data_IF_887563786035
#
_entry.id   IF_887563786035
#
_cell.length_a   1.000
_cell.length_b   1.000
_cell.length_c   1.000
_cell.angle_alpha   90.00
_cell.angle_beta   90.00
_cell.angle_gamma   90.00
#
_symmetry.space_group_name_H-M   'P 1'
#
loop_
_entity.id
_entity.type
_entity.pdbx_description
1 polymer ?
#
# COMPACT_ATOMS: atom_id res chain seq x y z
N UNK A 1 19.99 -46.64 -21.68
CA UNK A 1 19.14 -45.77 -21.65
C UNK A 1 18.59 -45.45 -22.46
N UNK A 2 17.49 -45.63 -22.78
CA UNK A 2 16.90 -45.51 -24.60
C UNK A 2 17.00 -43.60 -24.96
N UNK A 3 17.61 -43.56 -26.00
CA UNK A 3 17.38 -42.08 -26.79
C UNK A 3 16.43 -40.93 -26.06
N UNK A 4 15.14 -41.79 -26.19
CA UNK A 4 14.08 -40.96 -26.08
C UNK A 4 14.01 -40.25 -24.70
N UNK A 5 14.55 -41.24 -23.67
CA UNK A 5 14.92 -40.29 -22.28
C UNK A 5 15.87 -38.83 -22.36
N UNK A 6 16.95 -39.33 -23.35
CA UNK A 6 17.54 -37.93 -23.00
C UNK A 6 16.79 -36.81 -24.07
N UNK A 7 15.91 -37.16 -25.03
CA UNK A 7 15.23 -36.05 -25.75
C UNK A 7 13.85 -35.76 -24.63
N UNK A 8 13.34 -36.39 -24.14
CA UNK A 8 12.21 -35.91 -22.60
C UNK A 8 13.14 -34.73 -22.08
N UNK A 9 14.09 -35.44 -21.23
CA UNK A 9 15.23 -34.63 -20.40
C UNK A 9 15.39 -33.11 -20.47
N UNK A 10 15.81 -32.89 -22.40
CA UNK A 10 16.34 -31.94 -22.97
C UNK A 10 15.04 -31.06 -23.11
N UNK A 11 14.06 -31.05 -23.43
CA UNK A 11 12.87 -31.08 -23.14
C UNK A 11 12.43 -29.90 -22.13
N UNK A 12 12.47 -31.38 -20.92
CA UNK A 12 12.46 -30.66 -19.45
C UNK A 12 13.09 -28.86 -19.33
N UNK A 13 14.39 -29.66 -19.77
CA UNK A 13 15.52 -28.43 -19.07
C UNK A 13 15.26 -27.27 -19.74
N UNK A 14 14.91 -27.07 -21.08
CA UNK A 14 14.90 -26.27 -22.16
C UNK A 14 13.54 -25.44 -21.68
N UNK A 15 12.45 -25.84 -21.02
CA UNK A 15 11.26 -25.59 -20.62
C UNK A 15 11.29 -25.01 -19.17
N UNK A 16 12.00 -25.21 -18.72
CA UNK A 16 12.44 -24.66 -17.14
C UNK A 16 12.96 -23.47 -17.28
N UNK A 17 14.49 -23.29 -18.13
CA UNK A 17 14.72 -22.27 -18.69
C UNK A 17 14.30 -21.37 -19.23
N UNK A 18 13.31 -21.23 -20.59
CA UNK A 18 12.45 -20.75 -20.74
C UNK A 18 11.44 -19.62 -19.87
N UNK A 19 10.75 -20.80 -18.92
CA UNK A 19 10.24 -20.55 -18.14
C UNK A 19 10.40 -19.63 -16.67
N UNK A 20 11.91 -20.17 -16.58
CA UNK A 20 12.54 -19.06 -15.36
C UNK A 20 12.81 -17.46 -16.01
N UNK A 21 13.05 -17.27 -17.07
CA UNK A 21 13.74 -16.25 -18.15
C UNK A 21 12.42 -15.31 -17.84
N UNK A 22 11.33 -15.92 -18.48
CA UNK A 22 9.55 -15.19 -18.25
C UNK A 22 9.65 -14.68 -16.80
N UNK A 23 9.67 -15.51 -16.17
CA UNK A 23 9.31 -15.46 -14.49
C UNK A 23 9.92 -14.38 -14.39
N UNK A 24 11.03 -14.60 -14.28
CA UNK A 24 12.12 -12.81 -13.70
C UNK A 24 12.22 -11.68 -14.81
N UNK A 25 11.90 -11.92 -15.86
CA UNK A 25 11.22 -10.73 -16.85
C UNK A 25 10.03 -10.01 -16.44
N UNK A 26 9.44 -10.34 -15.69
CA UNK A 26 7.78 -9.93 -15.63
C UNK A 26 7.86 -9.87 -13.38
N UNK A 27 8.75 -9.97 -12.80
CA UNK A 27 9.11 -9.32 -11.04
C UNK A 27 9.74 -7.67 -11.77
N UNK A 28 8.71 -7.05 -10.62
CA UNK A 28 9.14 -5.51 -10.45
C UNK A 28 10.68 -5.59 -9.49
N UNK A 29 11.74 -5.06 -9.60
CA UNK A 29 12.44 -4.75 -8.58
C UNK A 29 12.17 -3.46 -7.62
N UNK A 30 12.19 -4.22 -6.25
CA UNK A 30 12.92 -2.63 -5.36
C UNK A 30 14.07 -1.94 -5.13
N UNK A 31 14.13 -1.40 -6.20
CA UNK A 31 15.69 -0.49 -5.71
C UNK A 31 15.83 0.71 -5.05
N UNK A 32 16.61 1.79 -5.05
CA UNK A 32 17.12 2.55 -4.57
C UNK A 32 16.83 3.22 -5.37
N UNK A 33 16.67 5.02 -5.15
CA UNK A 33 16.64 6.03 -5.44
C UNK A 33 17.71 6.40 -6.63
N UNK A 34 18.53 5.79 -6.32
CA UNK A 34 20.00 6.28 -7.42
C UNK A 34 19.59 5.14 -8.63
N UNK A 35 19.10 3.53 -8.26
CA UNK A 35 18.95 3.02 -9.17
C UNK A 35 17.78 3.53 -9.93
N UNK A 36 16.98 3.55 -9.48
CA UNK A 36 15.51 3.90 -10.39
C UNK A 36 15.61 5.24 -11.11
N UNK A 37 16.67 6.14 -11.14
CA UNK A 37 17.12 7.09 -11.95
C UNK A 37 17.99 6.94 -13.62
N UNK A 38 18.49 5.38 -13.07
CA UNK A 38 19.12 4.75 -14.10
C UNK A 38 18.33 3.53 -15.08
N UNK A 39 17.74 3.28 -14.10
CA UNK A 39 16.68 2.07 -14.88
C UNK A 39 15.96 2.42 -15.99
N UNK A 40 15.69 1.50 -17.14
CA UNK A 40 15.09 1.38 -18.31
C UNK A 40 13.88 1.20 -18.12
N UNK A 41 13.36 0.83 -17.49
CA UNK A 41 11.96 0.00 -16.61
C UNK A 41 11.29 0.30 -15.52
N UNK A 42 9.93 -0.18 -15.81
CA UNK A 42 9.28 -0.09 -14.68
C UNK A 42 9.71 -1.13 -13.00
N UNK A 43 9.85 -0.21 -12.15
CA UNK A 43 10.79 -0.30 -10.67
C UNK A 43 9.47 -0.25 -9.67
N UNK A 44 10.25 -0.96 -8.63
CA UNK A 44 9.53 -0.18 -7.17
C UNK A 44 10.72 0.64 -6.25
N UNK A 45 9.83 1.58 -6.21
CA UNK A 45 10.65 2.65 -5.00
C UNK A 45 10.34 2.72 -3.92
N UNK A 46 10.72 2.91 -2.77
CA UNK A 46 10.04 3.09 -1.29
C UNK A 46 10.42 4.23 -0.59
N UNK A 47 9.83 4.78 0.08
CA UNK A 47 9.92 5.90 0.76
C UNK A 47 9.03 6.57 1.83
N UNK A 48 9.02 7.34 2.73
CA UNK A 48 8.33 8.19 4.26
C UNK A 48 8.23 9.78 2.73
N UNK A 49 6.44 10.08 3.24
CA UNK A 49 5.96 11.29 2.65
C UNK A 49 6.99 12.46 2.85
N UNK A 50 7.49 13.58 2.07
CA UNK A 50 8.05 14.87 2.48
C UNK A 50 6.71 15.77 2.63
N UNK A 51 6.65 15.63 4.14
CA UNK A 51 5.03 16.83 4.64
C UNK A 51 5.13 18.21 3.89
N UNK A 52 3.93 18.29 3.23
CA UNK A 52 3.77 19.35 2.65
C UNK A 52 4.54 19.53 1.31
N UNK A 53 5.18 18.48 0.81
CA UNK A 53 5.20 18.41 -0.58
C UNK A 53 4.55 18.07 -1.48
N UNK A 54 3.22 17.78 -1.07
CA UNK A 54 1.42 17.53 -2.02
C UNK A 54 1.18 18.75 -2.80
N UNK A 55 0.88 18.43 -3.40
CA UNK A 55 0.19 19.44 -4.85
C UNK A 55 -0.59 18.73 -5.92
N UNK A 56 -1.55 19.40 -6.35
CA UNK A 56 -1.98 18.83 -7.74
C UNK A 56 -1.83 19.67 -9.38
N UNK A 57 -1.61 19.49 -9.92
CA UNK A 57 -1.23 20.16 -11.06
C UNK A 57 -1.87 19.11 -12.15
N UNK A 58 -3.33 19.75 -13.38
CA UNK A 58 -3.76 19.45 -14.21
C UNK A 58 -4.35 17.50 -13.64
N UNK A 59 -4.81 17.25 -13.02
CA UNK A 59 -5.17 15.81 -11.79
C UNK A 59 -4.34 15.07 -12.01
N UNK A 60 -2.84 15.75 -11.80
CA UNK A 60 -1.69 14.59 -11.13
C UNK A 60 -1.40 15.16 -10.19
N UNK A 61 -0.71 14.03 -9.19
CA UNK A 61 -0.92 14.06 -7.53
C UNK A 61 0.74 14.43 -7.48
N UNK A 62 1.26 15.51 -7.72
CA UNK A 62 2.85 15.78 -7.09
C UNK A 62 3.30 15.50 -5.85
N UNK A 63 4.31 14.92 -5.56
CA UNK A 63 4.56 15.08 -4.19
C UNK A 63 6.12 14.16 -4.14
N UNK A 64 7.03 14.44 -3.21
CA UNK A 64 8.11 13.86 -2.78
C UNK A 64 8.46 13.07 -1.85
N UNK A 65 9.20 11.82 -2.18
CA UNK A 65 9.30 10.84 -0.89
C UNK A 65 11.12 11.09 -0.49
N UNK A 66 11.21 10.93 0.49
CA UNK A 66 12.76 10.34 1.19
C UNK A 66 12.88 9.00 1.37
N UNK A 67 13.97 8.54 1.18
CA UNK A 67 14.42 7.36 1.98
C UNK A 67 15.20 7.29 3.10
N UNK A 68 15.86 6.46 3.82
CA UNK A 68 16.49 6.28 5.14
C UNK A 68 17.94 7.07 4.89
N UNK A 69 18.08 7.55 3.42
CA UNK A 69 19.29 8.06 3.19
C UNK A 69 19.33 9.42 2.76
N UNK A 70 18.58 10.37 3.23
CA UNK A 70 18.10 11.79 3.30
C UNK A 70 18.17 11.83 1.58
N UNK A 71 17.65 10.98 0.78
CA UNK A 71 17.72 11.07 -0.65
C UNK A 71 16.22 11.23 -0.74
N UNK A 72 15.76 12.65 -1.76
CA UNK A 72 14.51 13.01 -2.30
C UNK A 72 14.12 12.92 -3.52
N UNK A 73 13.08 11.92 -3.95
CA UNK A 73 12.35 11.84 -5.20
C UNK A 73 11.03 12.25 -5.08
N UNK A 74 11.30 13.37 -6.26
CA UNK A 74 9.40 14.05 -7.11
C UNK A 74 8.69 12.72 -7.57
N UNK A 75 7.93 12.60 -7.41
CA UNK A 75 6.78 11.87 -7.68
C UNK A 75 6.02 12.22 -8.32
N UNK A 76 5.36 11.59 -9.54
CA UNK A 76 3.98 11.94 -10.35
C UNK A 76 3.10 11.08 -10.23
N UNK A 77 1.78 11.30 -10.00
CA UNK A 77 0.61 10.13 -10.03
C UNK A 77 -0.26 10.55 -10.20
N UNK A 78 -1.15 10.03 -11.36
CA UNK A 78 -2.27 10.49 -12.45
C UNK A 78 -3.53 9.62 -11.91
N UNK A 79 -3.82 8.72 -10.76
CA UNK A 79 -4.56 8.43 -10.18
C UNK A 79 -5.57 9.25 -9.39
N UNK A 80 -6.50 8.84 -8.32
CA UNK A 80 -7.30 8.97 -7.44
C UNK A 80 -6.06 9.20 -6.67
N UNK A 81 -5.73 10.20 -5.26
CA UNK A 81 -5.11 10.28 -4.64
C UNK A 81 -5.80 9.19 -3.53
N UNK A 82 -4.51 7.75 -2.87
CA UNK A 82 -5.28 7.20 -1.68
C UNK A 82 -6.18 7.36 -0.64
N UNK A 83 -6.68 7.29 0.16
CA UNK A 83 -7.37 7.36 1.44
C UNK A 83 -5.64 7.56 2.39
N UNK A 84 -6.06 8.25 2.72
CA UNK A 84 -5.12 8.39 4.70
C UNK A 84 -3.71 9.03 3.78
N UNK A 85 -3.19 8.98 2.68
CA UNK A 85 -1.93 9.11 1.92
C UNK A 85 -1.45 10.28 2.70
N UNK A 86 -1.86 11.61 3.49
CA UNK A 86 -0.76 12.23 4.43
C UNK A 86 -0.55 11.68 5.80
N UNK A 87 -1.37 10.71 6.27
CA UNK A 87 -0.81 10.07 6.95
C UNK A 87 0.30 8.62 7.19
N UNK A 88 0.53 8.88 5.61
CA UNK A 88 0.96 7.44 5.19
C UNK A 88 2.75 7.36 5.85
N UNK A 89 2.96 5.94 6.95
CA UNK A 89 4.29 6.57 7.28
C UNK A 89 5.25 5.74 6.31
N UNK A 90 4.90 5.13 5.36
CA UNK A 90 5.90 4.58 3.93
C UNK A 90 4.92 4.90 2.60
N UNK A 91 5.28 5.04 1.64
CA UNK A 91 4.88 4.75 0.27
C UNK A 91 5.87 4.17 -0.69
N UNK A 92 4.72 3.29 -1.20
CA UNK A 92 5.89 2.34 -2.19
C UNK A 92 5.43 2.96 -3.22
N UNK A 93 5.85 3.51 -4.20
CA UNK A 93 5.72 3.90 -5.76
C UNK A 93 5.82 2.68 -6.83
N UNK A 94 5.16 2.63 -7.44
CA UNK A 94 5.51 1.37 -8.35
C UNK A 94 5.65 2.02 -9.99
N UNK A 95 6.24 2.31 -11.01
CA UNK A 95 6.76 2.75 -11.98
C UNK A 95 7.85 2.96 -12.33
N UNK A 96 8.29 4.30 -13.24
CA UNK A 96 9.19 4.74 -14.19
C UNK A 96 9.31 5.94 -13.81
N UNK A 97 11.00 6.23 -14.19
CA UNK A 97 11.29 7.39 -14.03
C UNK A 97 11.76 8.04 -15.30
N UNK A 98 11.16 9.07 -15.59
CA UNK A 98 11.51 10.35 -16.42
C UNK A 98 12.54 11.25 -16.98
N UNK A 99 13.82 11.11 -16.07
CA UNK A 99 14.83 11.97 -16.20
C UNK A 99 14.57 12.97 -15.25
N UNK A 100 13.49 13.68 -14.88
CA UNK A 100 13.13 14.61 -13.88
C UNK A 100 12.15 13.79 -12.79
N UNK A 101 11.17 13.25 -13.23
CA UNK A 101 10.08 12.70 -11.96
C UNK A 101 9.41 11.32 -12.22
N UNK A 102 9.86 10.50 -10.88
CA UNK A 102 8.96 8.97 -10.75
C UNK A 102 7.94 9.00 -11.45
N UNK A 103 7.30 8.86 -12.35
CA UNK A 103 6.22 8.45 -12.94
C UNK A 103 5.73 7.35 -12.74
N UNK A 104 4.41 7.29 -11.21
CA UNK A 104 4.07 6.12 -10.41
C UNK A 104 2.95 6.01 -11.14
N UNK A 105 2.27 4.91 -11.77
CA UNK A 105 1.33 4.05 -11.85
C UNK A 105 0.53 3.17 -10.85
N UNK A 106 1.60 2.68 -9.74
CA UNK A 106 0.56 2.50 -8.55
C UNK A 106 1.11 3.04 -7.07
N UNK A 107 0.37 3.10 -6.25
CA UNK A 107 1.07 3.89 -4.77
C UNK A 107 0.83 2.75 -3.98
N UNK A 108 1.17 2.19 -3.43
CA UNK A 108 1.17 1.31 -2.04
C UNK A 108 1.13 2.19 -1.00
N UNK A 109 0.60 2.57 -0.08
CA UNK A 109 0.64 3.32 1.36
C UNK A 109 0.39 2.69 2.64
N UNK A 110 1.27 2.35 3.16
CA UNK A 110 1.07 1.86 4.77
C UNK A 110 1.24 3.10 5.52
N UNK A 111 0.21 3.18 6.55
CA UNK A 111 -0.73 3.43 7.42
C UNK A 111 -0.17 2.75 8.45
N UNK A 112 -0.11 3.94 9.76
CA UNK A 112 -0.05 3.25 10.93
C UNK A 112 -1.00 2.87 11.57
N UNK A 113 -0.79 1.41 12.70
CA UNK A 113 -2.42 0.81 12.68
C UNK A 113 -2.68 1.09 13.82
N UNK A 114 -2.06 2.19 14.37
CA UNK A 114 -2.48 2.73 15.80
C UNK A 114 -4.00 3.32 15.71
N UNK A 115 -4.83 2.64 16.07
CA UNK A 115 -5.64 3.25 16.55
C UNK A 115 -6.18 3.89 17.81
N UNK A 116 -5.99 5.12 17.52
CA UNK A 116 -5.51 6.06 18.87
C UNK A 116 -7.20 6.26 19.35
N UNK A 117 -7.44 5.03 20.17
CA UNK A 117 -8.55 5.81 21.60
C UNK A 117 -8.52 6.81 21.77
N UNK A 118 -9.89 7.41 21.73
CA UNK A 118 -10.34 9.17 22.45
C UNK A 118 -9.27 8.92 23.71
N UNK A 119 -9.12 8.00 25.04
CA UNK A 119 -8.48 7.76 25.80
C UNK A 119 -6.74 7.83 25.61
N UNK A 120 -6.26 8.60 24.82
CA UNK A 120 -4.80 8.28 24.56
C UNK A 120 -3.73 6.70 25.20
N UNK A 121 -4.68 5.69 25.09
CA UNK A 121 -3.74 5.01 25.37
C UNK A 121 -4.19 3.85 24.13
N UNK A 122 -2.49 3.68 23.81
CA UNK A 122 -2.31 2.87 22.51
C UNK A 122 -2.72 1.41 22.98
N UNK A 123 -4.02 0.83 22.63
CA UNK A 123 -4.12 -0.41 22.78
C UNK A 123 -3.44 -1.30 21.54
N UNK A 124 -2.45 -2.27 22.13
CA UNK A 124 -2.12 -2.98 21.13
C UNK A 124 -3.20 -4.23 20.69
N UNK A 125 -3.40 -4.27 19.85
CA UNK A 125 -4.78 -5.55 19.61
C UNK A 125 -4.23 -6.51 18.96
N UNK A 126 -4.05 -7.37 20.28
CA UNK A 126 -3.35 -9.05 19.83
C UNK A 126 -4.25 -10.12 19.54
N UNK A 127 -4.21 -9.86 18.09
CA UNK A 127 -4.95 -10.62 17.14
C UNK A 127 -5.33 -11.96 17.89
N UNK A 128 -4.65 -12.51 19.13
CA UNK A 128 -4.52 -13.98 19.74
C UNK A 128 -5.65 -14.04 20.44
N UNK A 129 -6.36 -12.72 21.14
CA UNK A 129 -7.06 -12.92 22.29
C UNK A 129 -8.41 -13.03 21.67
N UNK A 130 -8.86 -13.35 20.96
CA UNK A 130 -10.36 -14.39 20.35
C UNK A 130 -10.43 -14.97 20.66
N UNK A 131 -9.91 -16.17 20.73
CA UNK A 131 -9.46 -17.90 20.76
C UNK A 131 -10.00 -18.41 22.01
N UNK A 132 -10.09 -17.67 23.42
CA UNK A 132 -9.85 -18.71 24.59
C UNK A 132 -11.39 -18.08 25.18
N UNK A 133 -12.19 -17.48 24.90
CA UNK A 133 -13.56 -16.82 25.45
C UNK A 133 -14.58 -17.02 24.72
N UNK A 134 -15.01 -18.54 24.26
CA UNK A 134 -16.21 -18.72 23.50
C UNK A 134 -17.88 -17.96 24.49
N UNK A 135 -17.96 -17.07 24.58
CA UNK A 135 -18.85 -16.39 25.06
C UNK A 135 -20.27 -15.79 24.11
N UNK A 136 -21.43 -16.23 23.35
CA UNK A 136 -22.02 -15.72 23.21
C UNK A 136 -22.45 -13.99 22.87
N UNK A 137 -22.28 -13.28 22.06
CA UNK A 137 -22.66 -12.20 22.15
C UNK A 137 -24.00 -11.71 22.53
N UNK A 138 -24.68 -11.70 23.70
CA UNK A 138 -26.19 -10.93 24.15
C UNK A 138 -26.46 -9.85 23.49
N UNK A 139 -27.11 -9.70 22.26
CA UNK A 139 -28.28 -9.04 21.43
C UNK A 139 -29.22 -8.40 22.35
N UNK A 140 -28.45 -6.87 23.17
CA UNK A 140 -29.39 -6.97 24.03
C UNK A 140 -29.86 -5.10 22.67
N UNK A 141 -31.04 -5.44 22.07
CA UNK A 141 -31.63 -4.78 21.84
C UNK A 141 -33.08 -4.01 22.20
N UNK A 142 -32.70 -2.90 22.63
CA UNK A 142 -33.62 -1.94 23.22
C UNK A 142 -34.11 -0.99 22.37
N UNK A 143 -34.59 -0.79 21.26
CA UNK A 143 -35.36 0.66 20.89
C UNK A 143 -36.46 0.87 21.80
N UNK A 144 -36.07 2.03 22.32
CA UNK A 144 -37.10 2.52 23.33
C UNK A 144 -37.92 4.32 22.65
N UNK A 145 -38.72 3.57 21.45
CA UNK A 145 -39.40 4.98 20.97
C UNK A 145 -40.81 5.28 22.30
N UNK A 146 -40.90 6.53 22.20
CA UNK A 146 -42.20 6.66 23.05
C UNK A 146 -41.85 8.02 23.41
N UNK A 147 -42.39 9.15 22.97
CA UNK A 147 -43.46 9.39 23.03
C UNK A 147 -43.69 10.78 24.00
N UNK A 148 -44.62 12.10 23.75
CA UNK A 148 -45.56 13.06 23.90
C UNK A 148 -45.40 13.80 25.03
N UNK A 149 -45.47 14.83 24.67
CA UNK A 149 -46.82 15.52 25.55
C UNK A 149 -46.35 16.93 25.90
N UNK A 150 -46.21 17.37 24.85
CA UNK A 150 -47.52 19.05 25.63
C UNK A 150 -47.29 19.46 26.98
N UNK A 151 -46.84 21.07 26.09
CA UNK A 151 -47.79 21.90 26.77
C UNK A 151 -46.80 23.40 26.75
N UNK A 152 -46.58 24.24 26.64
CA UNK A 152 -47.23 25.53 26.35
C UNK A 152 -47.47 26.38 27.60
N UNK A 153 -46.87 27.10 27.95
CA UNK A 153 -47.38 28.86 28.81
C UNK A 153 -46.88 29.54 28.73
N UNK A 154 -46.42 31.16 27.97
CA UNK A 154 -46.14 31.99 28.45
C UNK A 154 -47.12 32.61 29.48
N UNK A 155 -46.80 33.55 30.13
CA UNK A 155 -46.21 35.16 29.45
C UNK A 155 -44.93 35.57 29.58
#
# INVERSE_FOLDING_TARGET
MKPAAWVGLAVIVAALAFGSRAFVANLTPYITFAQAREAKGQVQIVGKLVKGSTAYKNKTLLFQIVNDKNDKMPVAYDDVRPPNFEMATQITAIGAYDGETFRAEKLLVKCPSKYQGEDGKAREYDGNAAAANGEPARQSGAYSVLSGGKKATQP
#
